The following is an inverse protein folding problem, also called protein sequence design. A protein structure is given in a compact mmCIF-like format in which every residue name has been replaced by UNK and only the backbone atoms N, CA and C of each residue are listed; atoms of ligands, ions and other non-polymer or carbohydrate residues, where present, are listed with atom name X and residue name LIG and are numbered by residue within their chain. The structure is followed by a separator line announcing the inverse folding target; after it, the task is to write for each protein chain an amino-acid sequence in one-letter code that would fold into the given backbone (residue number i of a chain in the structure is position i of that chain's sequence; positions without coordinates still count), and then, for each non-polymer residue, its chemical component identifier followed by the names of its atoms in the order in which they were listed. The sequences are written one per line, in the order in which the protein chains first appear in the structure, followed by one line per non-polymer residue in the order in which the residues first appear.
data_IF_387857188230
#
_entry.id   IF_387857188230
#
_cell.length_a   1.000
_cell.length_b   1.000
_cell.length_c   1.000
_cell.angle_alpha   90.00
_cell.angle_beta   90.00
_cell.angle_gamma   90.00
#
_symmetry.space_group_name_H-M   'P 1'
#
loop_
_entity.id
_entity.type
_entity.pdbx_description
1 polymer ?
#
# COMPACT_ATOMS: atom_id res chain seq x y z
N UNK A 1 16.15 0.65 3.78
CA UNK A 1 15.93 2.30 4.47
C UNK A 1 15.89 1.41 5.93
N UNK A 2 17.07 2.79 6.46
CA UNK A 2 17.26 2.40 7.88
C UNK A 2 16.12 2.68 8.60
N UNK A 3 16.09 2.53 10.11
CA UNK A 3 14.78 2.94 10.78
C UNK A 3 14.53 4.72 10.86
N UNK A 4 15.56 5.10 11.31
CA UNK A 4 15.78 6.56 11.66
C UNK A 4 15.22 7.53 10.20
N UNK A 5 16.16 6.98 9.03
CA UNK A 5 16.23 7.95 8.04
C UNK A 5 14.70 7.76 7.32
N UNK A 6 13.94 6.38 7.59
CA UNK A 6 12.25 6.36 7.50
C UNK A 6 11.85 7.61 8.39
N UNK A 7 11.83 7.43 9.78
CA UNK A 7 11.10 8.49 10.37
C UNK A 7 11.07 9.94 9.98
N UNK A 8 12.36 10.55 9.82
CA UNK A 8 12.84 11.78 9.41
C UNK A 8 11.56 11.92 7.92
N UNK A 9 12.08 11.18 6.91
CA UNK A 9 11.43 11.32 5.64
C UNK A 9 9.81 11.53 5.88
N UNK A 10 9.29 10.59 6.59
CA UNK A 10 7.66 11.08 7.44
C UNK A 10 7.67 11.95 7.73
N UNK A 11 8.36 12.40 8.68
CA UNK A 11 7.80 13.95 9.47
C UNK A 11 7.97 15.10 8.49
N UNK A 12 9.12 15.23 7.94
CA UNK A 12 9.12 16.34 6.80
C UNK A 12 7.98 16.17 5.61
N UNK A 13 7.52 15.21 5.21
CA UNK A 13 6.46 15.09 4.30
C UNK A 13 4.95 15.54 5.07
N UNK A 14 4.81 15.23 6.53
CA UNK A 14 3.73 16.00 7.34
C UNK A 14 4.03 17.54 7.56
N UNK A 15 5.24 17.75 7.90
CA UNK A 15 5.36 19.31 8.60
C UNK A 15 4.93 20.21 6.92
N UNK A 16 5.65 19.19 5.91
CA UNK A 16 5.31 20.23 4.36
C UNK A 16 3.81 20.21 3.78
N UNK A 17 3.33 19.21 4.29
CA UNK A 17 1.41 19.00 4.07
C UNK A 17 0.82 19.86 5.20
N UNK A 18 1.11 19.98 6.16
CA UNK A 18 0.75 20.97 7.41
C UNK A 18 1.01 22.64 6.56
N UNK A 19 2.04 22.81 6.61
CA UNK A 19 2.21 24.11 6.03
C UNK A 19 1.41 24.41 4.91
N UNK A 20 0.76 23.75 3.63
CA UNK A 20 0.40 23.93 2.25
C UNK A 20 -1.71 24.15 2.84
N UNK A 21 -1.16 25.38 1.76
CA UNK A 21 -3.17 26.13 2.02
C UNK A 21 -3.82 25.32 1.46
N UNK A 22 -5.27 24.92 1.57
CA UNK A 22 -6.10 24.36 1.13
C UNK A 22 -6.55 24.12 -0.22
N UNK A 23 -5.78 25.19 -1.14
CA UNK A 23 -6.02 24.96 -2.91
C UNK A 23 -4.87 24.50 -2.89
N UNK A 24 -3.76 24.74 -2.74
CA UNK A 24 -2.50 23.64 -2.43
C UNK A 24 -2.74 22.05 -2.76
N UNK A 25 -3.14 22.12 -1.17
CA UNK A 25 -3.81 20.76 -0.58
C UNK A 25 -4.68 19.89 -1.62
N UNK A 26 -5.69 20.72 -2.20
CA UNK A 26 -6.73 20.38 -3.66
C UNK A 26 -6.00 19.75 -4.66
N UNK A 27 -5.01 20.83 -4.78
CA UNK A 27 -4.15 20.62 -6.16
C UNK A 27 -3.59 19.49 -6.36
N UNK A 28 -2.92 18.77 -4.86
CA UNK A 28 -1.83 17.65 -4.80
C UNK A 28 -3.08 16.44 -5.12
N UNK A 29 -3.95 16.57 -4.01
CA UNK A 29 -5.16 15.57 -4.27
C UNK A 29 -5.70 15.50 -5.83
N UNK A 30 -6.07 16.51 -6.62
CA UNK A 30 -6.38 16.11 -7.87
C UNK A 30 -4.92 15.43 -8.81
N UNK A 31 -3.61 16.39 -8.87
CA UNK A 31 -2.72 15.64 -9.18
C UNK A 31 -2.59 13.60 -8.84
N UNK A 32 -2.64 13.30 -7.48
CA UNK A 32 -2.70 12.00 -7.03
C UNK A 32 -3.63 11.50 -7.74
N UNK A 33 -4.91 12.22 -8.13
CA UNK A 33 -6.41 11.44 -8.87
C UNK A 33 -5.96 11.15 -10.14
N UNK A 34 -5.31 11.83 -10.91
CA UNK A 34 -5.15 12.10 -12.59
C UNK A 34 -3.95 10.58 -12.65
N UNK A 35 -3.18 11.19 -11.91
CA UNK A 35 -1.63 10.12 -11.60
C UNK A 35 -2.10 8.66 -11.92
N UNK A 36 -3.26 8.23 -10.69
CA UNK A 36 -3.63 6.92 -10.12
C UNK A 36 -4.68 6.64 -11.93
N UNK A 37 -5.22 7.41 -12.61
CA UNK A 37 -5.98 7.30 -13.58
C UNK A 37 -4.96 7.05 -14.77
N UNK A 38 -4.11 7.48 -14.76
CA UNK A 38 -3.27 7.50 -16.12
C UNK A 38 -2.14 6.10 -15.89
N UNK A 39 -2.19 5.51 -14.74
CA UNK A 39 -1.59 4.61 -14.20
C UNK A 39 -2.38 3.16 -14.90
N UNK A 40 -1.18 2.42 -15.32
CA UNK A 40 -1.96 1.28 -16.39
C UNK A 40 -2.44 -0.21 -15.57
N UNK A 41 -3.11 -1.02 -15.55
CA UNK A 41 -3.67 -1.78 -14.14
C UNK A 41 -2.10 -2.87 -14.33
N UNK A 42 -1.32 -2.53 -15.32
CA UNK A 42 -0.30 -3.74 -14.74
C UNK A 42 0.66 -3.28 -13.73
N UNK A 43 1.21 -2.10 -14.33
CA UNK A 43 2.37 -1.38 -13.10
C UNK A 43 1.18 -1.53 -11.88
N UNK A 44 0.09 -1.12 -11.54
CA UNK A 44 -0.66 -1.26 -10.21
C UNK A 44 -0.49 -2.76 -9.40
N UNK A 45 -0.63 -3.46 -10.26
CA UNK A 45 -0.56 -4.89 -10.06
C UNK A 45 1.23 -5.40 -9.63
N UNK A 46 2.15 -5.09 -10.47
CA UNK A 46 3.56 -4.88 -9.90
C UNK A 46 3.80 -4.25 -9.01
N UNK A 47 2.94 -3.06 -8.49
CA UNK A 47 3.66 -2.40 -7.67
C UNK A 47 2.60 -3.06 -5.94
N UNK A 48 1.78 -4.12 -6.28
CA UNK A 48 1.39 -4.93 -5.33
C UNK A 48 1.65 -6.27 -4.91
N UNK A 49 2.92 -6.55 -5.99
CA UNK A 49 3.49 -7.99 -6.05
C UNK A 49 4.79 -7.88 -5.35
N UNK A 50 5.13 -6.46 -4.91
CA UNK A 50 6.43 -6.00 -4.41
C UNK A 50 6.17 -5.85 -3.12
N UNK A 51 5.02 -6.33 -2.35
CA UNK A 51 4.94 -6.08 -1.02
C UNK A 51 4.33 -7.63 -0.26
N UNK A 52 4.31 -7.79 0.77
CA UNK A 52 3.98 -8.92 1.54
C UNK A 52 2.82 -9.31 1.11
N UNK A 53 2.93 -10.46 0.95
CA UNK A 53 0.99 -11.89 0.34
C UNK A 53 0.86 -12.05 1.30
N UNK A 54 -0.72 -12.88 1.39
CA UNK A 54 -1.28 -13.48 2.28
C UNK A 54 -1.38 -15.05 1.51
N UNK A 55 -1.41 -16.42 2.45
CA UNK A 55 -2.74 -17.63 1.71
C UNK A 55 -3.36 -17.70 2.58
N UNK A 56 -4.46 -17.59 2.08
CA UNK A 56 -5.80 -17.98 2.91
C UNK A 56 -6.08 -19.78 3.36
N UNK A 57 -6.04 -19.90 4.21
CA UNK A 57 -5.71 -21.26 4.59
C UNK A 57 -6.68 -22.14 4.27
N UNK A 58 -7.75 -21.67 3.70
CA UNK A 58 -8.86 -22.33 3.05
C UNK A 58 -9.25 -22.78 1.93
N UNK A 59 -8.60 -21.76 0.72
CA UNK A 59 -8.63 -22.00 -0.27
C UNK A 59 -7.24 -22.02 -1.20
N UNK A 60 -6.39 -21.70 -0.48
CA UNK A 60 -4.94 -21.36 -0.89
C UNK A 60 -4.70 -20.44 -1.76
N UNK A 61 -5.38 -19.71 -1.59
CA UNK A 61 -5.28 -18.63 -3.01
C UNK A 61 -4.30 -17.25 -2.12
N UNK A 62 -3.37 -16.87 -3.07
CA UNK A 62 -2.98 -15.86 -2.74
C UNK A 62 -3.53 -14.67 -2.83
N UNK A 63 -3.61 -14.01 -1.52
CA UNK A 63 -4.11 -12.81 -1.17
C UNK A 63 -3.29 -11.13 -0.96
N UNK A 64 -3.61 -10.43 -1.70
CA UNK A 64 -2.82 -9.46 -1.08
C UNK A 64 -3.34 -8.71 -0.12
N UNK A 65 -2.44 -7.39 0.48
CA UNK A 65 -2.96 -6.50 1.85
C UNK A 65 -4.81 -6.03 1.77
N UNK A 66 -4.66 -5.66 0.33
CA UNK A 66 -6.35 -4.76 0.35
C UNK A 66 -7.30 -5.92 0.16
N UNK A 67 -6.84 -7.29 -0.38
CA UNK A 67 -8.25 -8.28 -0.93
C UNK A 67 -8.22 -8.77 0.51
N UNK A 68 -7.00 -8.98 1.85
CA UNK A 68 -7.29 -9.29 2.97
C UNK A 68 -8.14 -8.61 3.57
N UNK A 69 -7.79 -7.24 3.70
CA UNK A 69 -8.59 -6.16 4.99
C UNK A 69 -10.08 -6.27 4.32
N UNK A 70 -10.44 -6.51 3.12
CA UNK A 70 -11.49 -6.74 2.88
C UNK A 70 -12.42 -7.77 3.25
N UNK A 71 -11.84 -9.16 3.00
CA UNK A 71 -12.20 -10.11 3.46
C UNK A 71 -12.67 -9.58 5.55
N UNK A 72 -11.29 -9.80 6.04
CA UNK A 72 -11.24 -9.01 7.44
C UNK A 72 -13.19 -8.39 7.68
N UNK A 73 -12.81 -7.36 6.88
CA UNK A 73 -14.32 -6.28 7.38
C UNK A 73 -15.50 -6.92 6.84
N UNK A 74 -15.61 -8.05 5.50
CA UNK A 74 -16.41 -9.14 5.84
C UNK A 74 -16.92 -10.18 6.58
N UNK A 75 -16.32 -9.81 8.17
CA UNK A 75 -16.18 -10.94 9.01
C UNK A 75 -15.60 -12.16 8.44
N UNK A 76 -14.87 -12.21 8.34
CA UNK A 76 -13.62 -12.98 7.79
C UNK A 76 -12.55 -13.57 8.70
N UNK A 77 -12.57 -14.66 9.55
CA UNK A 77 -11.11 -14.35 10.61
C UNK A 77 -9.93 -14.47 9.74
N UNK A 78 -9.28 -13.48 10.73
CA UNK A 78 -7.85 -13.13 9.80
C UNK A 78 -6.93 -14.27 10.79
N UNK A 79 -7.42 -15.41 11.77
CA UNK A 79 -6.06 -16.39 11.69
C UNK A 79 -5.85 -17.31 10.23
N UNK A 80 -7.24 -17.28 9.14
CA UNK A 80 -7.12 -17.98 8.34
C UNK A 80 -6.21 -17.05 7.23
N UNK A 81 -5.19 -16.37 7.09
CA UNK A 81 -4.31 -15.65 6.39
C UNK A 81 -3.12 -15.63 7.34
N UNK A 82 -1.96 -16.31 6.51
CA UNK A 82 -0.89 -16.68 6.67
C UNK A 82 0.45 -15.81 5.77
N UNK A 83 0.69 -14.87 6.73
CA UNK A 83 1.45 -13.71 5.84
C UNK A 83 3.05 -14.18 5.53
N UNK A 84 3.20 -13.72 4.17
CA UNK A 84 4.66 -13.91 3.65
C UNK A 84 5.13 -12.78 3.08
N UNK A 85 6.56 -12.69 3.99
CA UNK A 85 6.89 -11.21 2.64
C UNK A 85 7.83 -11.80 1.37
N UNK A 86 7.70 -11.21 0.27
CA UNK A 86 8.42 -11.02 -0.55
C UNK A 86 9.85 -10.48 -0.19
N UNK A 87 11.06 -11.37 0.38
CA UNK A 87 12.03 -10.79 0.59
C UNK A 87 13.26 -11.35 -0.68
N UNK A 88 12.63 -11.79 -1.76
CA UNK A 88 13.15 -12.87 -2.44
C UNK A 88 12.33 -12.11 -4.13
N UNK A 89 13.24 -11.24 -4.68
CA UNK A 89 13.41 -10.85 -6.27
C UNK A 89 13.78 -9.67 -6.42
N UNK A 90 15.26 -9.33 -5.79
CA UNK A 90 16.25 -8.53 -6.33
C UNK A 90 17.44 -9.04 -6.40
N UNK A 91 17.82 -9.98 -7.80
CA UNK A 91 18.92 -10.38 -8.03
C UNK A 91 19.24 -9.41 -9.26
#
# INVERSE_FOLDING_TARGET
MDATKKKELFQKRTEEYESMDKEAKRDLLNKRKEENQRQSHISRIMKIREGSYFICTFCNRILYKNSVMRCINNKYPAKHFSMFNNHLMVK
#
